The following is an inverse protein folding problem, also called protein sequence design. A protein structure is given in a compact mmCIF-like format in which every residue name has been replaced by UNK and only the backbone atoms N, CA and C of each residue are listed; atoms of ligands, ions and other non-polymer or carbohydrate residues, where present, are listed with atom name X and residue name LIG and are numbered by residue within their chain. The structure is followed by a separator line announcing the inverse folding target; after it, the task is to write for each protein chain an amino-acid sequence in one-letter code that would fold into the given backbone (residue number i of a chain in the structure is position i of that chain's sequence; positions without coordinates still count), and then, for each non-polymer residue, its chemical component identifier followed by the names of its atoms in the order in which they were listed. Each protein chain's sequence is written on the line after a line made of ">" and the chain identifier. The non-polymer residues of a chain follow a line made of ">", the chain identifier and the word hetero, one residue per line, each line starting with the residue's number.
data_IF_596985120538
#
_entry.id   IF_596985120538
#
_cell.length_a   1.000
_cell.length_b   1.000
_cell.length_c   1.000
_cell.angle_alpha   90.00
_cell.angle_beta   90.00
_cell.angle_gamma   90.00
#
_symmetry.space_group_name_H-M   'P 1'
#
loop_
_entity.id
_entity.type
_entity.pdbx_description
1 polymer ?
#
# COMPACT_ATOMS: atom_id res chain seq x y z
N UNK A 1 -18.33 27.88 15.71
CA UNK A 1 -16.70 28.62 15.33
C UNK A 1 -16.07 27.67 16.37
N UNK A 2 -16.84 27.60 18.30
CA UNK A 2 -15.90 27.46 19.12
C UNK A 2 -15.94 25.54 18.73
N UNK A 3 -16.35 25.02 18.20
CA UNK A 3 -16.20 23.30 18.11
C UNK A 3 -15.09 23.18 16.90
N UNK A 4 -14.61 23.76 15.69
CA UNK A 4 -13.41 24.10 15.45
C UNK A 4 -12.40 24.19 15.88
N UNK A 5 -12.25 25.15 16.54
CA UNK A 5 -10.99 25.75 17.61
C UNK A 5 -11.27 24.30 18.47
N UNK A 6 -11.88 23.99 19.65
CA UNK A 6 -11.74 22.65 20.27
C UNK A 6 -11.12 21.57 19.48
N UNK A 7 -11.53 20.99 18.30
CA UNK A 7 -11.33 19.79 17.97
C UNK A 7 -9.99 20.29 17.08
N UNK A 8 -9.27 21.25 16.87
CA UNK A 8 -7.99 21.73 16.63
C UNK A 8 -6.72 21.57 18.00
N UNK A 9 -7.27 22.20 18.95
CA UNK A 9 -6.52 22.10 20.31
C UNK A 9 -6.55 20.75 20.86
N UNK A 10 -7.34 19.71 20.85
CA UNK A 10 -7.89 18.35 20.99
C UNK A 10 -6.58 17.80 20.22
N UNK A 11 -6.72 18.03 18.82
CA UNK A 11 -5.59 17.10 17.31
C UNK A 11 -3.99 18.01 17.88
N UNK A 12 -4.44 18.95 18.27
CA UNK A 12 -2.46 19.49 18.66
C UNK A 12 -2.37 18.77 19.92
N UNK A 13 -2.94 18.15 20.85
CA UNK A 13 -2.99 17.85 22.36
C UNK A 13 -2.36 16.46 22.20
N UNK A 14 -3.31 15.35 21.48
CA UNK A 14 -2.92 14.09 20.92
C UNK A 14 -1.72 14.35 20.22
N UNK A 15 -1.45 14.83 19.41
CA UNK A 15 0.18 14.71 18.62
C UNK A 15 1.18 14.99 19.47
N UNK A 16 1.23 15.92 20.15
CA UNK A 16 1.62 16.08 21.50
C UNK A 16 2.42 14.76 22.35
N UNK A 17 1.16 14.32 22.75
CA UNK A 17 1.02 12.91 23.61
C UNK A 17 1.73 11.65 22.81
N UNK A 18 1.24 11.35 21.53
CA UNK A 18 2.18 10.35 20.85
C UNK A 18 3.30 10.72 20.08
N UNK A 19 3.69 12.19 19.96
CA UNK A 19 5.39 12.24 20.26
C UNK A 19 5.87 11.83 21.64
N UNK A 20 5.42 12.56 22.12
CA UNK A 20 6.42 12.35 23.79
C UNK A 20 6.08 10.93 23.99
N UNK A 21 5.24 9.72 23.84
CA UNK A 21 5.09 8.45 24.50
C UNK A 21 5.67 7.75 23.79
N UNK A 22 5.57 7.92 21.74
CA UNK A 22 6.07 6.88 21.18
C UNK A 22 6.86 7.37 20.07
N UNK A 23 7.58 8.84 20.32
CA UNK A 23 8.58 8.65 19.43
C UNK A 23 9.96 7.40 19.43
N UNK A 24 10.33 7.53 20.68
CA UNK A 24 11.17 5.91 20.57
C UNK A 24 11.33 5.13 19.46
N UNK A 25 9.81 4.90 19.53
CA UNK A 25 9.43 3.56 18.97
C UNK A 25 9.36 3.51 17.50
N UNK A 26 9.36 5.09 17.10
CA UNK A 26 9.23 5.61 15.82
C UNK A 26 9.85 5.08 14.71
N UNK A 27 11.22 4.85 14.60
CA UNK A 27 12.67 4.35 14.15
C UNK A 27 12.23 2.64 14.07
N UNK A 28 11.77 2.06 14.69
CA UNK A 28 11.55 0.75 14.30
C UNK A 28 10.31 0.22 14.07
N UNK A 29 8.74 0.53 14.62
CA UNK A 29 8.38 0.62 13.44
C UNK A 29 8.25 1.13 12.16
N UNK A 30 9.11 2.16 11.68
CA UNK A 30 9.31 2.33 10.24
C UNK A 30 10.34 1.67 9.82
N UNK A 31 11.15 0.56 10.43
CA UNK A 31 12.10 -0.17 9.84
C UNK A 31 10.50 -1.39 9.85
N UNK A 32 10.25 -1.91 10.56
CA UNK A 32 9.11 -2.90 10.10
C UNK A 32 8.26 -2.71 9.36
N UNK A 33 7.69 -1.51 8.67
CA UNK A 33 6.65 -0.89 7.96
C UNK A 33 7.63 -0.36 6.94
N UNK A 34 8.81 -0.53 6.63
CA UNK A 34 9.94 0.01 5.58
C UNK A 34 8.88 0.03 4.10
N UNK A 35 8.75 -1.81 3.81
CA UNK A 35 8.76 -2.27 2.79
C UNK A 35 7.04 -1.81 2.44
N UNK A 36 6.15 -1.87 3.17
CA UNK A 36 4.69 -1.22 2.92
C UNK A 36 4.27 0.07 2.79
N UNK A 37 5.63 0.85 3.22
CA UNK A 37 5.53 2.38 3.55
C UNK A 37 6.27 3.13 1.96
N UNK A 38 7.33 1.77 1.38
CA UNK A 38 7.41 2.63 0.00
C UNK A 38 6.44 2.74 -1.29
N UNK A 39 6.63 3.21 -2.20
CA UNK A 39 5.69 3.34 -3.04
C UNK A 39 6.27 2.83 -4.63
N UNK A 40 5.70 2.01 -5.11
CA UNK A 40 5.73 1.53 -6.15
C UNK A 40 5.27 2.22 -7.95
N UNK A 41 5.55 2.74 -8.79
CA UNK A 41 4.85 2.74 -10.03
C UNK A 41 5.31 1.84 -10.94
N UNK A 42 4.51 1.39 -11.63
CA UNK A 42 4.24 -0.19 -12.52
C UNK A 42 3.18 0.01 -13.89
N UNK A 43 3.79 -0.44 -14.68
CA UNK A 43 2.97 -0.51 -16.13
C UNK A 43 1.95 -2.02 -15.95
N UNK A 44 1.17 -2.29 -16.50
CA UNK A 44 0.02 -4.06 -16.22
C UNK A 44 -0.23 -3.37 -17.49
N UNK A 45 -0.63 -4.95 -18.14
CA UNK A 45 -1.21 -5.20 -19.25
C UNK A 45 -1.58 -6.35 -18.71
N UNK A 46 -3.41 -6.76 -19.34
CA UNK A 46 -3.74 -7.91 -18.50
C UNK A 46 -4.61 -8.09 -19.63
N UNK A 47 -4.77 -9.41 -20.36
CA UNK A 47 -5.49 -10.13 -21.35
C UNK A 47 -5.74 -11.29 -21.26
N UNK A 48 -7.32 -11.85 -21.71
CA UNK A 48 -7.35 -13.66 -21.47
C UNK A 48 -6.94 -14.83 -22.03
N UNK A 49 -6.07 -14.48 -22.96
CA UNK A 49 -5.60 -15.43 -23.56
C UNK A 49 -4.05 -15.03 -23.52
N UNK A 50 -3.31 -17.05 -23.17
CA UNK A 50 -2.12 -16.82 -22.87
C UNK A 50 -1.14 -16.26 -24.26
N UNK A 51 -1.66 -16.89 -25.01
CA UNK A 51 -0.65 -16.61 -26.57
C UNK A 51 -0.44 -15.32 -27.06
N UNK A 52 -1.56 -14.68 -26.79
CA UNK A 52 -1.84 -13.41 -27.02
C UNK A 52 -0.69 -12.82 -26.17
N UNK A 53 -0.67 -12.78 -24.55
CA UNK A 53 -0.05 -12.35 -23.72
C UNK A 53 1.45 -12.51 -23.50
N UNK A 54 1.71 -13.73 -24.44
CA UNK A 54 3.35 -13.82 -24.75
C UNK A 54 3.62 -13.64 -26.07
N UNK A 55 3.28 -13.23 -27.11
CA UNK A 55 3.16 -12.74 -28.23
C UNK A 55 3.27 -10.75 -27.98
N UNK A 56 2.89 -10.21 -27.43
CA UNK A 56 2.70 -8.80 -26.89
C UNK A 56 4.30 -8.77 -25.94
N UNK A 57 4.42 -9.86 -24.76
CA UNK A 57 5.53 -10.00 -23.94
C UNK A 57 6.42 -9.70 -25.25
N UNK A 58 6.46 -10.38 -26.10
CA UNK A 58 7.83 -10.32 -27.28
C UNK A 58 8.07 -9.34 -28.19
N UNK A 59 6.56 -8.59 -28.28
CA UNK A 59 7.05 -7.36 -28.67
C UNK A 59 7.27 -6.28 -28.35
N UNK A 60 6.98 -6.53 -26.84
CA UNK A 60 7.80 -5.05 -25.53
C UNK A 60 9.23 -5.20 -25.35
N UNK A 61 9.22 -6.59 -25.67
CA UNK A 61 11.13 -7.29 -25.51
C UNK A 61 11.94 -6.67 -26.34
N UNK A 62 11.20 -7.22 -27.38
CA UNK A 62 12.44 -6.89 -28.52
C UNK A 62 12.26 -4.76 -29.17
N UNK A 63 11.45 -4.82 -28.23
CA UNK A 63 11.14 -3.02 -28.90
C UNK A 63 10.81 -2.73 -29.81
N UNK A 64 9.84 -3.66 -30.39
CA UNK A 64 8.79 -3.58 -31.93
C UNK A 64 7.38 -2.74 -31.11
N UNK A 65 7.32 -2.17 -30.13
CA UNK A 65 6.24 -1.77 -29.56
C UNK A 65 6.48 -1.16 -28.61
N UNK A 66 5.89 -0.21 -27.70
CA UNK A 66 5.89 0.22 -26.58
C UNK A 66 4.56 -0.33 -26.03
N UNK A 67 4.85 -0.65 -24.66
CA UNK A 67 4.10 -0.77 -23.28
C UNK A 67 3.14 -0.27 -23.36
N UNK A 68 2.56 1.19 -23.35
CA UNK A 68 1.82 1.81 -23.21
C UNK A 68 0.97 1.94 -24.50
N UNK A 69 0.76 1.58 -25.99
CA UNK A 69 0.45 1.02 -26.66
C UNK A 69 -0.70 0.07 -26.78
N UNK A 70 0.48 -0.89 -26.48
CA UNK A 70 -0.07 -2.71 -26.15
C UNK A 70 -0.96 -2.59 -25.39
N UNK A 71 -0.87 -1.71 -24.02
CA UNK A 71 -1.71 -1.39 -22.87
C UNK A 71 -3.43 -0.68 -23.00
N UNK A 72 -2.99 0.10 -23.85
CA UNK A 72 -4.07 1.06 -24.40
C UNK A 72 -5.26 0.35 -25.37
N UNK A 73 -4.52 -0.99 -25.98
CA UNK A 73 -4.96 -1.53 -27.38
C UNK A 73 -5.42 -2.51 -26.60
N UNK A 74 -4.74 -3.83 -25.79
CA UNK A 74 -5.16 -4.99 -25.98
C UNK A 74 -5.17 -4.80 -24.31
N UNK A 75 -5.80 -4.17 -23.20
CA UNK A 75 -5.64 -4.48 -21.90
C UNK A 75 -7.24 -4.39 -21.42
N UNK A 76 -7.60 -5.28 -20.77
CA UNK A 76 -9.04 -5.41 -19.86
C UNK A 76 -9.00 -3.82 -19.65
N UNK A 77 -9.88 -3.23 -20.11
CA UNK A 77 -11.07 -1.60 -19.35
C UNK A 77 -10.20 -1.18 -18.34
N UNK A 78 -10.41 -1.96 -16.96
CA UNK A 78 -9.67 -1.32 -16.19
C UNK A 78 -8.23 -1.07 -15.77
N UNK A 79 -7.77 -1.82 -16.76
CA UNK A 79 -6.35 -0.96 -16.86
C UNK A 79 -5.83 0.04 -18.46
N UNK A 80 -6.85 -0.26 -19.08
CA UNK A 80 -6.26 0.91 -20.27
C UNK A 80 -6.29 2.59 -20.58
N UNK A 81 -6.96 2.87 -19.66
CA UNK A 81 -7.53 4.16 -19.19
C UNK A 81 -6.00 4.73 -18.75
N UNK A 82 -5.22 4.75 -18.33
CA UNK A 82 -3.87 5.05 -17.89
C UNK A 82 -2.80 4.96 -18.74
N UNK A 83 -3.28 4.06 -20.01
CA UNK A 83 -1.84 3.72 -20.79
C UNK A 83 -0.98 1.89 -20.02
N UNK A 84 -1.97 1.53 -19.04
CA UNK A 84 -1.53 0.89 -18.27
C UNK A 84 -0.95 1.12 -16.96
N UNK A 85 -0.17 2.57 -16.92
CA UNK A 85 0.29 3.05 -15.50
C UNK A 85 0.07 3.13 -14.38
N UNK A 86 0.04 2.60 -13.49
CA UNK A 86 -0.80 2.21 -12.16
C UNK A 86 0.43 2.99 -10.91
N UNK A 87 -0.17 3.58 -10.23
CA UNK A 87 0.88 4.48 -9.01
C UNK A 87 0.88 5.88 -9.14
N UNK A 88 2.23 6.24 -8.42
CA UNK A 88 3.09 5.91 -7.35
C UNK A 88 2.16 5.50 -5.89
N UNK A 89 1.81 4.28 -5.61
CA UNK A 89 1.16 3.57 -4.63
C UNK A 89 1.94 2.99 -3.55
N UNK A 90 1.78 2.21 -2.74
CA UNK A 90 2.16 1.59 -1.58
C UNK A 90 1.77 0.39 -2.21
N UNK A 91 2.55 -0.76 -2.11
CA UNK A 91 2.56 -1.83 -1.96
C UNK A 91 2.03 -2.94 -1.40
N UNK A 92 1.10 -2.52 -0.55
CA UNK A 92 -0.24 -2.85 0.70
C UNK A 92 -1.48 -2.99 0.10
N UNK A 93 -1.15 -1.93 -1.11
CA UNK A 93 -2.89 -1.94 -1.55
C UNK A 93 -3.11 -2.55 -2.90
N UNK A 94 -1.56 -3.39 -3.54
CA UNK A 94 -1.50 -3.64 -4.52
C UNK A 94 -1.91 -5.38 -4.36
N UNK A 95 -2.61 -6.45 -5.44
CA UNK A 95 -2.85 -7.63 -5.13
C UNK A 95 -1.98 -8.77 -4.75
N UNK A 96 -2.06 -9.41 -4.35
CA UNK A 96 -0.92 -10.57 -3.41
C UNK A 96 -0.24 -10.95 -4.57
N UNK A 97 -0.09 -11.43 -5.59
CA UNK A 97 0.16 -12.17 -6.87
C UNK A 97 0.96 -11.19 -7.50
N UNK A 98 0.78 -9.77 -7.41
CA UNK A 98 1.33 -8.82 -7.77
C UNK A 98 2.62 -8.01 -7.05
N UNK A 99 2.50 -7.87 -6.00
CA UNK A 99 3.04 -7.39 -4.56
C UNK A 99 4.40 -8.53 -5.01
N UNK A 100 4.31 -9.78 -4.57
CA UNK A 100 5.46 -10.68 -4.55
C UNK A 100 6.74 -10.51 -6.49
N UNK A 101 5.84 -10.28 -7.27
CA UNK A 101 6.85 -9.54 -8.80
C UNK A 101 6.91 -8.58 -8.31
N UNK A 102 6.34 -7.48 -8.43
CA UNK A 102 6.81 -5.81 -8.21
C UNK A 102 7.90 -6.12 -7.14
N UNK A 103 8.26 -6.83 -5.70
CA UNK A 103 9.29 -6.47 -4.67
C UNK A 103 10.22 -7.54 -5.18
N UNK A 104 10.28 -8.30 -6.12
CA UNK A 104 11.58 -9.19 -6.64
C UNK A 104 12.15 -8.48 -8.08
N UNK A 105 11.13 -7.82 -8.94
CA UNK A 105 11.59 -7.07 -10.19
C UNK A 105 12.38 -6.11 -10.15
N UNK A 106 13.32 -6.11 -10.97
CA UNK A 106 14.17 -4.76 -10.98
C UNK A 106 13.55 -3.04 -11.92
N UNK A 107 13.56 -2.11 -11.60
CA UNK A 107 13.48 -1.22 -12.36
C UNK A 107 13.39 -1.14 -13.70
N UNK A 108 12.74 -1.01 -14.54
CA UNK A 108 12.45 -1.70 -16.29
C UNK A 108 12.23 -2.96 -16.51
N UNK A 109 12.66 -3.62 -15.93
CA UNK A 109 12.84 -4.96 -16.38
C UNK A 109 10.90 -5.77 -16.44
N UNK A 110 10.45 -6.10 -17.50
CA UNK A 110 9.75 -6.82 -18.46
C UNK A 110 9.93 -8.13 -17.67
N UNK A 111 8.72 -8.55 -17.06
CA UNK A 111 8.28 -9.79 -16.20
C UNK A 111 7.80 -10.90 -17.31
N UNK A 112 8.26 -12.03 -17.13
CA UNK A 112 7.19 -13.16 -17.70
C UNK A 112 6.01 -13.25 -17.84
N UNK A 113 4.68 -13.36 -18.98
CA UNK A 113 3.53 -13.59 -18.94
C UNK A 113 3.43 -14.21 -17.76
N UNK A 114 2.35 -14.13 -16.44
CA UNK A 114 1.98 -15.02 -15.65
C UNK A 114 0.52 -14.90 -15.51
N UNK A 115 -0.32 -16.26 -15.12
CA UNK A 115 -1.64 -15.86 -14.79
C UNK A 115 -1.63 -15.29 -13.29
N UNK A 116 -2.65 -14.39 -13.24
CA UNK A 116 -3.80 -14.16 -11.83
C UNK A 116 -4.87 -14.29 -12.10
N UNK A 117 -5.71 -15.61 -11.46
CA UNK A 117 -7.22 -15.95 -11.91
C UNK A 117 -7.13 -15.72 -13.26
N UNK A 118 -8.25 -15.40 -14.07
CA UNK A 118 -8.29 -15.77 -15.66
C UNK A 118 -7.68 -15.02 -16.57
N UNK A 119 -6.80 -13.73 -15.53
CA UNK A 119 -6.15 -13.13 -16.45
C UNK A 119 -4.90 -13.21 -16.50
N UNK A 120 -4.16 -13.20 -17.78
CA UNK A 120 -2.48 -12.85 -17.77
C UNK A 120 -2.18 -11.76 -18.23
N UNK A 121 -1.11 -11.56 -17.60
CA UNK A 121 -0.77 -10.53 -16.62
C UNK A 121 0.59 -10.39 -17.15
N UNK A 122 0.96 -9.12 -18.11
CA UNK A 122 2.17 -8.66 -17.96
C UNK A 122 3.00 -7.32 -17.55
N UNK A 123 4.06 -7.49 -16.68
CA UNK A 123 4.26 -6.53 -15.37
C UNK A 123 5.46 -6.07 -16.24
N UNK A 124 5.88 -4.56 -15.91
CA UNK A 124 7.14 -4.24 -15.62
C UNK A 124 7.17 -2.59 -14.51
N UNK A 125 7.78 -3.04 -14.00
CA UNK A 125 7.95 -1.94 -12.68
C UNK A 125 9.02 -0.57 -13.40
N UNK A 126 7.91 0.52 -13.11
CA UNK A 126 8.55 1.56 -13.80
C UNK A 126 9.50 2.17 -13.10
N UNK A 127 8.98 2.49 -11.53
CA UNK A 127 10.01 3.65 -10.28
C UNK A 127 9.44 2.67 -8.99
N UNK A 128 10.66 2.72 -8.26
CA UNK A 128 9.78 2.61 -6.37
C UNK A 128 10.86 3.90 -5.97
N UNK A 129 9.72 4.80 -5.31
CA UNK A 129 10.16 5.87 -4.45
C UNK A 129 10.27 5.21 -2.52
N UNK A 130 11.64 4.74 -2.18
CA UNK A 130 11.85 4.32 -1.03
C UNK A 130 11.57 5.84 0.03
N UNK A 131 10.60 5.14 1.20
CA UNK A 131 10.06 5.65 2.06
C UNK A 131 11.18 6.37 2.88
N UNK A 132 11.12 7.18 3.56
CA UNK A 132 12.40 8.47 4.51
C UNK A 132 11.70 8.54 6.30
N UNK A 133 12.31 8.38 6.71
CA UNK A 133 11.62 8.54 8.14
C UNK A 133 11.95 9.92 7.88
N UNK A 134 11.02 10.94 7.63
CA UNK A 134 11.11 12.53 7.75
C UNK A 134 10.45 12.96 9.03
N UNK A 135 10.07 14.00 9.42
CA UNK A 135 9.34 14.37 10.44
C UNK A 135 7.80 13.99 9.97
N UNK A 136 7.89 14.35 8.74
CA UNK A 136 6.16 14.10 8.84
C UNK A 136 5.19 12.78 8.64
N UNK A 137 6.67 11.66 8.26
CA UNK A 137 6.67 10.03 8.64
C UNK A 137 6.00 10.01 10.08
N UNK A 138 7.32 10.38 10.61
CA UNK A 138 7.38 10.52 12.42
C UNK A 138 6.43 10.47 12.95
N UNK A 139 5.79 11.83 12.46
CA UNK A 139 4.37 12.03 13.31
C UNK A 139 3.37 11.06 12.60
N UNK A 140 3.38 10.85 11.69
CA UNK A 140 2.26 10.00 11.08
C UNK A 140 2.40 8.55 11.88
N UNK A 141 3.73 7.66 11.98
CA UNK A 141 3.47 6.60 12.87
C UNK A 141 3.15 7.11 14.31
N UNK A 142 4.18 8.08 14.86
CA UNK A 142 3.56 8.18 16.62
C UNK A 142 2.07 8.30 16.49
N UNK A 143 1.36 9.35 15.86
CA UNK A 143 -0.38 8.61 15.67
C UNK A 143 -0.62 7.60 15.65
N UNK A 144 0.27 6.73 14.07
CA UNK A 144 -0.80 5.06 14.70
C UNK A 144 -0.74 4.55 15.58
N UNK A 145 0.81 4.64 16.55
CA UNK A 145 1.02 3.98 17.66
C UNK A 145 0.08 3.92 18.93
N UNK A 146 -0.10 5.55 18.75
CA UNK A 146 -1.01 5.88 19.94
C UNK A 146 -2.54 5.33 19.53
N UNK A 147 -3.15 5.89 18.40
CA UNK A 147 -4.05 4.93 17.98
C UNK A 147 -4.35 3.41 18.30
N UNK A 148 -3.34 2.80 17.79
CA UNK A 148 -2.98 1.39 18.42
C UNK A 148 -3.29 1.34 19.87
N UNK A 149 -2.48 1.75 20.27
CA UNK A 149 -2.63 2.39 22.30
C UNK A 149 -3.59 2.22 22.82
N UNK A 150 -4.72 3.53 22.62
CA UNK A 150 -6.22 3.92 23.00
C UNK A 150 -6.91 2.35 22.53
N UNK A 151 -6.70 2.09 21.43
CA UNK A 151 -7.96 0.75 20.58
C UNK A 151 -7.67 0.00 22.01
N UNK A 152 -6.34 -0.70 22.30
CA UNK A 152 -6.00 -1.84 22.86
C UNK A 152 -6.81 -1.34 24.50
N UNK A 153 -6.26 -0.13 24.87
CA UNK A 153 -6.61 0.11 26.42
C UNK A 153 -8.61 0.33 26.24
N UNK A 154 -8.79 0.25 25.11
CA UNK A 154 -10.65 0.57 24.99
C UNK A 154 -11.04 -0.75 24.86
N UNK A 155 -10.37 -1.29 24.47
CA UNK A 155 -10.66 -3.52 24.18
C UNK A 155 -10.82 -3.81 25.72
N UNK A 156 -9.63 -3.76 26.50
CA UNK A 156 -9.40 -4.41 27.63
C UNK A 156 -10.13 -3.93 28.62
N UNK A 157 -10.63 -2.45 28.54
CA UNK A 157 -11.93 -1.93 29.39
C UNK A 157 -12.59 -2.47 29.38
N UNK A 158 -13.36 -2.49 28.61
CA UNK A 158 -14.61 -3.30 28.09
C UNK A 158 -14.82 -4.74 28.27
N UNK A 159 -13.66 -5.29 28.40
CA UNK A 159 -13.83 -6.84 28.59
C UNK A 159 -13.80 -7.09 30.16
N UNK A 160 -13.08 -5.98 30.95
CA UNK A 160 -13.30 -5.65 32.50
C UNK A 160 -14.66 -5.39 32.72
N UNK A 161 -15.25 -4.59 32.10
CA UNK A 161 -16.72 -4.47 32.39
C UNK A 161 -17.29 -5.26 32.31
N UNK A 162 -17.70 -6.33 31.17
CA UNK A 162 -18.31 -7.56 30.77
C UNK A 162 -18.38 -8.45 31.81
N UNK A 163 -17.03 -8.64 32.12
CA UNK A 163 -16.16 -9.93 33.29
C UNK A 163 -16.96 -9.55 34.53
N UNK A 164 -17.17 -8.52 34.97
CA UNK A 164 -17.76 -7.65 36.37
C UNK A 164 -19.45 -7.86 36.27
N UNK A 165 -20.21 -7.42 35.44
CA UNK A 165 -21.02 -7.87 34.94
C UNK A 165 -21.78 -9.26 34.90
N UNK A 166 -20.56 -9.97 34.60
CA UNK A 166 -21.32 -11.17 34.46
C UNK A 166 -20.81 -11.79 35.84
N UNK A 167 -20.06 -11.09 36.37
CA UNK A 167 -20.18 -11.68 37.64
C UNK A 167 -20.84 -11.52 39.16
N UNK A 168 -21.75 -10.18 38.72
CA UNK A 168 -22.96 -10.17 39.51
C UNK A 168 -24.23 -10.45 39.33
N UNK A 169 -24.22 -11.30 37.94
CA UNK A 169 -25.78 -11.59 37.51
C UNK A 169 -25.70 -13.26 38.25
N UNK A 170 -24.66 -13.95 38.79
CA UNK A 170 -24.71 -15.07 39.58
C UNK A 170 -24.34 -14.90 40.90
#
# INVERSE_FOLDING_TARGET
>A
MEDHKRNLENSEKIKLIADKEFSKNAETEFINSKTALDKYTYSLLTVAESDLAYELYHQIESKEAQFSELASKYSAESNNKNMGIIGPQSIANVHPALKEKILIAKKGEILNPFQIDKWWVILRVEDKIEAKLDDTQRSKITLSLFDKWVSILTINSLKKLIDNTTAEAI
#
